data_IF_766718289448
#
_entry.id   IF_766718289448
#
_cell.length_a   1.000
_cell.length_b   1.000
_cell.length_c   1.000
_cell.angle_alpha   90.00
_cell.angle_beta   90.00
_cell.angle_gamma   90.00
#
_symmetry.space_group_name_H-M   'P 1'
#
loop_
_entity.id
_entity.type
_entity.pdbx_description
1 polymer ?
#
# COMPACT_ATOMS: atom_id res chain seq x y z
N UNK A 1 -10.05 -8.15 25.25
CA UNK A 1 -10.17 -9.05 23.58
C UNK A 1 -9.47 -8.93 23.32
N UNK A 2 -8.67 -9.42 22.35
CA UNK A 2 -7.07 -9.23 21.77
C UNK A 2 -7.46 -9.62 20.54
N UNK A 3 -7.30 -8.94 19.66
CA UNK A 3 -7.89 -8.78 17.91
C UNK A 3 -7.14 -10.60 17.43
N UNK A 4 -8.16 -11.30 17.08
CA UNK A 4 -7.68 -12.62 15.99
C UNK A 4 -7.16 -12.29 14.93
N UNK A 5 -7.09 -11.31 14.33
CA UNK A 5 -6.64 -11.37 12.40
C UNK A 5 -5.33 -11.36 12.46
N UNK A 6 -4.20 -10.94 13.91
CA UNK A 6 -3.19 -10.58 13.71
C UNK A 6 -2.61 -11.96 13.48
N UNK A 7 -2.74 -13.60 13.96
CA UNK A 7 -2.08 -14.23 14.63
C UNK A 7 -1.88 -15.27 13.10
N UNK A 8 -2.51 -15.39 12.22
CA UNK A 8 -2.78 -15.73 11.09
C UNK A 8 -1.30 -15.68 9.16
N UNK A 9 -0.66 -15.10 9.92
CA UNK A 9 0.10 -14.69 8.87
C UNK A 9 1.53 -15.49 9.26
N UNK A 10 1.78 -15.79 10.82
CA UNK A 10 2.46 -16.22 11.01
C UNK A 10 3.31 -17.45 10.83
N UNK A 11 2.44 -18.86 10.52
CA UNK A 11 2.63 -20.27 10.36
C UNK A 11 3.03 -20.84 9.02
N UNK A 12 2.65 -20.27 8.15
CA UNK A 12 2.48 -21.01 7.09
C UNK A 12 3.78 -20.09 5.84
N UNK A 13 4.31 -21.37 5.69
CA UNK A 13 5.65 -21.22 4.84
C UNK A 13 5.27 -20.92 3.65
N UNK A 14 5.75 -19.54 2.82
CA UNK A 14 5.66 -19.52 1.20
C UNK A 14 5.87 -20.52 0.63
N UNK A 15 5.84 -21.71 0.05
CA UNK A 15 5.39 -22.40 -0.90
C UNK A 15 4.61 -22.82 -0.55
N UNK A 16 3.78 -23.01 0.64
CA UNK A 16 2.50 -24.12 1.49
C UNK A 16 1.46 -22.77 0.80
N UNK A 17 1.77 -21.42 0.96
CA UNK A 17 0.57 -20.52 0.84
C UNK A 17 0.67 -20.66 -0.94
N UNK A 18 1.45 -20.48 -2.17
CA UNK A 18 1.68 -20.19 -3.25
C UNK A 18 0.94 -22.09 -3.77
N UNK A 19 0.92 -22.76 -3.23
CA UNK A 19 0.07 -24.58 -3.36
C UNK A 19 -0.98 -24.03 -3.32
N UNK A 20 -1.29 -23.60 -1.99
CA UNK A 20 -3.28 -23.52 -2.03
C UNK A 20 -3.60 -22.07 -2.80
N UNK A 21 -3.06 -21.63 -3.42
CA UNK A 21 -3.73 -20.91 -4.87
C UNK A 21 -3.55 -21.75 -6.23
N UNK A 22 -5.36 -21.31 -6.98
CA UNK A 22 -5.15 -22.25 -8.50
C UNK A 22 -3.79 -22.04 -9.52
N UNK A 23 -3.62 -22.97 -9.83
CA UNK A 23 -2.77 -22.73 -10.53
C UNK A 23 -3.11 -21.75 -12.30
N UNK A 24 -3.97 -21.63 -12.46
CA UNK A 24 -4.58 -21.02 -13.38
C UNK A 24 -4.70 -18.83 -12.67
N UNK A 25 -4.95 -19.05 -11.55
CA UNK A 25 -4.53 -17.78 -10.48
C UNK A 25 -3.24 -17.26 -11.44
N UNK A 26 -2.50 -18.53 -10.74
CA UNK A 26 -0.68 -17.95 -10.61
C UNK A 26 -0.48 -17.27 -12.15
N UNK A 27 -1.05 -18.68 -12.79
CA UNK A 27 -0.62 -18.06 -14.45
C UNK A 27 -0.59 -16.90 -14.77
N UNK A 28 -2.07 -16.10 -14.19
CA UNK A 28 -2.36 -14.90 -14.40
C UNK A 28 -1.31 -13.91 -14.03
N UNK A 29 -1.29 -13.99 -12.57
CA UNK A 29 -0.37 -13.57 -11.74
C UNK A 29 0.89 -13.16 -12.80
N UNK A 30 1.48 -14.53 -13.67
CA UNK A 30 2.65 -14.11 -14.24
C UNK A 30 2.77 -13.65 -15.69
N UNK A 31 2.01 -14.26 -16.10
CA UNK A 31 0.90 -13.23 -17.41
C UNK A 31 0.70 -12.20 -17.75
N UNK A 32 -0.12 -11.38 -16.69
CA UNK A 32 -0.56 -9.75 -16.44
C UNK A 32 0.49 -9.30 -16.06
N UNK A 33 0.88 -9.57 -14.81
CA UNK A 33 1.93 -8.74 -14.19
C UNK A 33 0.90 -7.29 -13.43
N UNK A 34 -0.15 -7.49 -13.21
CA UNK A 34 -0.83 -6.42 -13.48
C UNK A 34 -1.45 -6.28 -11.67
N UNK A 35 -0.96 -5.12 -10.78
CA UNK A 35 -1.57 -4.68 -9.55
C UNK A 35 -3.18 -5.37 -9.41
N UNK A 36 -3.86 -4.23 -10.67
CA UNK A 36 -5.22 -4.71 -10.03
C UNK A 36 -5.55 -6.23 -10.44
N UNK A 37 -4.61 -6.88 -11.01
CA UNK A 37 -4.97 -8.69 -10.89
C UNK A 37 -4.96 -9.15 -10.07
N UNK A 38 -3.52 -8.77 -9.32
CA UNK A 38 -3.35 -8.89 -7.87
C UNK A 38 -4.31 -8.67 -6.77
N UNK A 39 -4.66 -7.67 -6.67
CA UNK A 39 -5.72 -7.10 -5.68
C UNK A 39 -7.21 -7.35 -5.89
N UNK A 40 -8.14 -7.77 -7.20
CA UNK A 40 -9.05 -8.15 -7.20
C UNK A 40 -9.73 -9.75 -6.83
N UNK A 41 -8.60 -10.31 -6.66
CA UNK A 41 -8.93 -11.84 -5.91
C UNK A 41 -7.85 -12.04 -4.65
N UNK A 42 -9.22 -12.29 -3.80
CA UNK A 42 -8.57 -12.28 -2.86
C UNK A 42 -7.75 -13.14 -2.22
N UNK A 43 -7.42 -14.22 -3.06
CA UNK A 43 -6.34 -15.27 -2.62
C UNK A 43 -4.78 -14.72 -3.15
N UNK A 44 -4.72 -13.94 -4.33
CA UNK A 44 -3.76 -12.98 -5.10
C UNK A 44 -3.60 -11.84 -3.82
N UNK A 45 -4.65 -11.30 -3.37
CA UNK A 45 -4.05 -9.89 -2.54
C UNK A 45 -3.23 -10.24 -1.33
N UNK A 46 -3.82 -11.73 -0.69
CA UNK A 46 -3.28 -11.97 0.26
C UNK A 46 -1.91 -12.71 0.08
N UNK A 47 -1.70 -13.20 -1.26
CA UNK A 47 -0.04 -13.63 -0.92
C UNK A 47 0.56 -12.50 -1.54
N UNK A 48 0.00 -11.13 -2.27
CA UNK A 48 0.91 -10.42 -2.43
C UNK A 48 0.85 -9.20 -1.37
N UNK A 49 0.30 -9.67 0.03
CA UNK A 49 0.30 -8.61 1.18
C UNK A 49 1.46 -9.49 2.46
N UNK A 50 1.78 -10.96 2.37
CA UNK A 50 2.40 -11.69 2.51
C UNK A 50 4.13 -11.49 1.79
N UNK A 51 3.82 -11.27 0.91
CA UNK A 51 4.87 -10.98 -0.36
C UNK A 51 5.57 -9.64 0.51
N UNK A 52 4.83 -9.00 0.20
CA UNK A 52 5.22 -7.23 0.73
C UNK A 52 5.93 -7.60 1.99
N UNK A 53 5.26 -8.15 3.04
CA UNK A 53 5.26 -8.17 4.36
C UNK A 53 6.91 -8.69 4.32
N UNK A 54 7.45 -9.74 3.92
CA UNK A 54 8.84 -10.22 3.62
C UNK A 54 10.11 -9.53 3.43
N UNK A 55 9.22 -8.74 2.23
CA UNK A 55 10.55 -7.50 1.94
C UNK A 55 10.39 -6.66 2.83
N UNK A 56 9.48 -6.36 3.23
CA UNK A 56 9.19 -4.91 4.55
C UNK A 56 9.00 -3.53 3.95
N UNK A 57 7.87 -4.27 2.49
CA UNK A 57 7.17 -3.12 1.78
C UNK A 57 5.76 -3.06 2.09
N UNK A 58 5.24 -3.76 2.54
CA UNK A 58 3.32 -3.88 3.31
C UNK A 58 3.00 -2.51 3.55
N UNK A 59 3.72 -1.35 4.28
CA UNK A 59 2.84 0.01 4.51
C UNK A 59 2.43 0.90 3.36
N UNK A 60 3.57 0.44 1.91
CA UNK A 60 3.05 1.24 0.67
C UNK A 60 1.42 0.40 0.13
N UNK A 61 1.25 -0.92 0.48
CA UNK A 61 -0.05 -1.20 0.19
C UNK A 61 -1.11 -0.93 1.12
N UNK A 62 -0.97 -0.42 2.33
CA UNK A 62 -2.02 -0.38 3.09
C UNK A 62 -2.57 1.18 2.51
N UNK A 63 -0.89 1.87 2.62
CA UNK A 63 -1.50 3.53 2.10
C UNK A 63 -2.13 3.78 1.28
N UNK A 64 -1.34 2.90 0.27
CA UNK A 64 -2.52 3.14 -1.22
C UNK A 64 -3.82 2.85 -1.09
N UNK A 65 -4.58 1.42 -0.22
CA UNK A 65 -6.09 1.00 0.15
C UNK A 65 -6.89 2.43 1.32
N UNK A 66 -5.91 2.95 2.10
CA UNK A 66 -6.53 3.76 3.10
C UNK A 66 -6.77 5.13 2.09
N UNK A 67 -5.74 5.70 1.40
CA UNK A 67 -5.95 6.52 0.78
C UNK A 67 -7.06 7.08 -0.21
N UNK A 68 -7.17 5.68 -1.16
CA UNK A 68 -8.42 5.45 -1.54
C UNK A 68 -9.64 5.86 -1.44
N UNK A 69 -9.85 5.65 -0.04
CA UNK A 69 -10.83 5.60 0.92
C UNK A 69 -11.19 7.22 1.53
N UNK A 70 -10.27 7.78 1.52
CA UNK A 70 -9.50 9.37 1.92
C UNK A 70 -10.72 10.22 1.32
N UNK A 71 -10.99 10.02 0.22
CA UNK A 71 -12.16 11.28 -0.09
C UNK A 71 -13.57 11.09 0.16
N UNK A 72 -13.98 9.82 0.50
CA UNK A 72 -15.21 9.56 0.58
C UNK A 72 -15.66 9.41 2.35
N UNK A 73 -14.89 9.66 3.07
CA UNK A 73 -14.50 9.67 4.61
C UNK A 73 -15.00 10.72 4.85
N UNK A 74 -16.35 10.44 5.76
CA UNK A 74 -17.13 11.39 6.84
C UNK A 74 -16.38 12.25 7.60
N UNK A 75 -15.45 11.77 8.11
CA UNK A 75 -13.99 12.53 8.84
C UNK A 75 -12.54 12.79 7.85
N UNK A 76 -12.92 13.65 6.41
CA UNK A 76 -11.74 13.37 5.80
C UNK A 76 -10.41 14.27 6.65
N UNK A 77 -10.79 15.27 7.67
CA UNK A 77 -9.53 16.13 8.59
C UNK A 77 -8.82 14.04 9.15
N UNK A 78 -9.62 13.76 10.15
CA UNK A 78 -9.01 12.28 10.85
C UNK A 78 -8.41 11.75 10.16
N UNK A 79 -9.05 11.11 9.21
CA UNK A 79 -8.33 10.27 7.81
C UNK A 79 -7.14 10.47 7.43
N UNK A 80 -6.72 11.95 7.06
CA UNK A 80 -5.67 12.12 6.37
C UNK A 80 -4.94 12.76 7.78
N UNK A 81 -5.50 12.78 8.78
CA UNK A 81 -4.02 13.14 9.78
C UNK A 81 -3.53 11.87 10.42
N UNK A 82 -4.43 10.56 9.93
CA UNK A 82 -3.91 8.83 10.64
C UNK A 82 -3.05 8.78 9.63
N UNK A 83 -3.47 9.03 7.93
CA UNK A 83 -2.52 8.74 7.23
C UNK A 83 -0.89 9.35 7.15
N UNK A 84 -1.07 10.87 7.47
CA UNK A 84 0.09 11.66 7.50
C UNK A 84 0.85 10.72 8.77
N UNK A 85 0.19 10.59 9.79
CA UNK A 85 1.09 9.95 11.21
C UNK A 85 1.78 8.43 10.87
N UNK A 86 0.87 7.53 10.19
CA UNK A 86 1.43 6.61 9.98
C UNK A 86 1.67 6.20 9.05
N UNK A 87 2.73 6.81 7.80
CA UNK A 87 3.50 6.73 6.61
C UNK A 87 3.62 7.80 6.23
N UNK A 88 3.40 9.27 6.04
CA UNK A 88 4.21 10.29 5.91
C UNK A 88 5.22 11.25 6.69
N UNK A 89 4.81 10.85 8.15
CA UNK A 89 5.49 11.63 8.48
C UNK A 89 7.08 11.21 9.00
N UNK A 90 7.60 12.68 9.02
CA UNK A 90 9.23 12.76 8.94
C UNK A 90 10.08 11.53 10.05
N UNK A 91 9.14 11.45 10.99
CA UNK A 91 9.55 10.90 12.63
C UNK A 91 9.59 9.32 12.24
N UNK A 92 8.87 8.89 11.80
CA UNK A 92 8.39 7.45 10.97
C UNK A 92 10.27 6.83 10.95
N UNK A 93 10.38 5.53 11.04
CA UNK A 93 11.14 4.63 10.38
C UNK A 93 10.93 4.44 9.30
N UNK A 94 12.25 4.52 8.92
CA UNK A 94 12.29 4.35 7.13
C UNK A 94 11.43 2.97 7.04
N UNK A 95 11.73 1.90 7.38
CA UNK A 95 11.03 0.99 7.14
C UNK A 95 9.18 0.70 7.24
N UNK A 96 8.89 2.15 7.71
CA UNK A 96 7.33 2.25 7.61
C UNK A 96 6.83 3.45 6.87
N UNK A 97 7.80 3.84 6.39
CA UNK A 97 7.68 5.38 5.57
C UNK A 97 7.31 5.83 4.07
N UNK A 98 6.24 5.67 3.64
CA UNK A 98 6.33 5.99 2.68
C UNK A 98 6.75 7.06 1.73
N UNK A 99 8.11 6.53 0.80
CA UNK A 99 9.00 7.90 0.33
C UNK A 99 8.76 7.64 -1.43
N UNK A 100 7.98 8.49 -1.83
CA UNK A 100 7.95 8.69 -3.09
C UNK A 100 8.27 10.14 -3.85
N UNK A 101 9.96 9.76 -4.63
CA UNK A 101 10.73 10.98 -5.40
C UNK A 101 9.80 11.67 -5.88
N UNK A 102 8.20 11.91 -6.60
CA UNK A 102 7.95 12.92 -7.09
C UNK A 102 6.96 13.53 -6.06
N UNK A 103 7.28 13.41 -5.00
CA UNK A 103 6.49 14.17 -3.56
C UNK A 103 8.12 15.08 -3.24
N UNK A 104 7.61 16.21 -2.87
CA UNK A 104 8.56 17.01 -2.27
C UNK A 104 8.50 16.94 -0.72
N UNK A 105 9.49 17.38 0.11
CA UNK A 105 9.18 17.51 1.36
C UNK A 105 8.64 18.87 1.70
N UNK A 106 8.31 19.99 0.38
CA UNK A 106 7.79 21.42 1.12
C UNK A 106 6.06 20.91 0.67
N UNK A 107 5.76 19.60 0.05
CA UNK A 107 4.77 19.23 -0.28
C UNK A 107 3.55 18.51 1.38
N UNK A 108 4.43 17.55 1.72
CA UNK A 108 4.04 17.04 3.17
C UNK A 108 4.34 18.27 4.24
N UNK A 109 4.69 18.80 3.90
CA UNK A 109 4.94 19.98 5.30
C UNK A 109 3.84 21.00 4.78
N UNK A 110 3.08 20.46 3.70
CA UNK A 110 1.64 21.53 2.91
C UNK A 110 0.40 20.65 3.99
N UNK A 111 0.95 19.24 3.61
CA UNK A 111 -0.28 18.42 4.48
C UNK A 111 -0.50 18.59 6.31
N UNK A 112 0.51 19.00 6.78
CA UNK A 112 1.18 18.77 7.88
C UNK A 112 0.33 19.97 8.45
N UNK A 113 0.56 21.49 7.48
CA UNK A 113 0.04 22.52 7.84
C UNK A 113 -1.52 22.71 8.00
N UNK A 114 -1.91 21.84 7.23
CA UNK A 114 -3.53 21.56 6.89
C UNK A 114 -4.10 20.63 7.74
N UNK A 115 -3.53 19.63 8.44
CA UNK A 115 -3.63 19.15 9.51
C UNK A 115 -4.06 20.07 10.72
N UNK A 116 -2.78 21.15 11.08
CA UNK A 116 -2.38 21.53 12.14
C UNK A 116 -3.13 22.93 12.06
N UNK A 117 -3.48 23.71 11.04
CA UNK A 117 -4.21 24.80 11.20
C UNK A 117 -5.62 24.92 10.64
N UNK A 118 -6.27 23.47 10.04
CA UNK A 118 -7.64 23.29 9.35
C UNK A 118 -8.10 24.43 8.46
N UNK A 119 -6.76 24.78 7.96
CA UNK A 119 -6.79 26.19 6.55
C UNK A 119 -7.35 25.86 5.66
N UNK A 120 -8.57 25.94 4.83
CA UNK A 120 -9.31 25.48 3.69
C UNK A 120 -8.88 25.93 2.47
N UNK A 121 -8.13 27.17 2.78
CA UNK A 121 -7.52 27.57 1.47
C UNK A 121 -6.26 26.43 0.65
N UNK A 122 -5.84 25.65 1.91
CA UNK A 122 -4.63 24.38 1.44
C UNK A 122 -5.30 23.13 0.45
N UNK A 123 -6.64 23.21 1.01
CA UNK A 123 -7.41 21.74 0.38
C UNK A 123 -7.28 21.45 -0.92
N UNK A 124 -7.09 22.01 -1.94
CA UNK A 124 -6.66 21.50 -3.27
C UNK A 124 -5.59 21.50 -3.59
N UNK A 125 -4.21 22.16 -2.52
CA UNK A 125 -2.79 21.48 -2.75
C UNK A 125 -2.85 20.48 -1.76
N UNK A 126 -3.27 20.01 -0.78
CA UNK A 126 -3.32 18.81 -0.06
C UNK A 126 -4.22 17.60 -1.08
N UNK A 127 -5.17 17.73 -1.69
CA UNK A 127 -5.70 16.95 -2.83
C UNK A 127 -4.87 16.53 -3.68
N UNK A 128 -3.95 17.95 -4.53
CA UNK A 128 -3.06 17.34 -5.53
C UNK A 128 -1.88 16.49 -5.05
N UNK A 129 -1.49 16.73 -3.76
CA UNK A 129 0.01 16.06 -3.26
C UNK A 129 -0.78 14.60 -2.56
N UNK A 130 -1.98 14.24 -2.48
CA UNK A 130 -2.23 13.06 -1.86
C UNK A 130 -2.45 11.84 -3.71
N UNK A 131 -3.36 13.06 -4.53
CA UNK A 131 -3.52 12.21 -5.84
C UNK A 131 -1.83 11.59 -6.50
N UNK A 132 -1.06 12.42 -5.98
CA UNK A 132 0.39 11.86 -6.69
C UNK A 132 1.36 11.21 -6.22
N UNK A 133 1.30 11.31 -4.24
CA UNK A 133 1.65 10.01 -3.20
C UNK A 133 0.72 8.90 -4.06
N UNK A 134 -0.29 8.92 -4.46
CA UNK A 134 -1.25 8.00 -4.46
C UNK A 134 -0.31 7.12 -5.79
N UNK A 135 -0.72 8.00 -6.80
CA UNK A 135 -0.11 7.69 -8.41
C UNK A 135 1.22 6.83 -8.02
N UNK A 136 1.93 7.45 -6.92
CA UNK A 136 3.68 7.05 -7.20
C UNK A 136 3.70 5.71 -6.24
N UNK A 137 2.54 5.71 -5.39
CA UNK A 137 2.87 4.12 -4.70
C UNK A 137 2.07 3.34 -5.38
N UNK A 138 1.43 3.29 -6.23
CA UNK A 138 0.54 2.44 -7.27
C UNK A 138 1.65 2.03 -8.15
N UNK A 139 2.29 2.68 -8.47
CA UNK A 139 3.94 2.46 -9.79
C UNK A 139 4.81 1.55 -8.90
N UNK A 140 4.89 2.22 -7.79
CA UNK A 140 5.72 1.54 -6.99
C UNK A 140 5.60 0.02 -6.16
N UNK A 141 4.09 -0.27 -6.24
CA UNK A 141 3.64 -1.54 -6.26
C UNK A 141 3.42 -2.28 -7.56
N UNK A 142 2.81 -1.53 -8.49
CA UNK A 142 3.19 -2.24 -9.85
C UNK A 142 4.79 -2.81 -10.64
N UNK A 143 5.68 -2.28 -9.88
CA UNK A 143 7.00 -2.62 -10.39
C UNK A 143 7.36 -3.77 -9.22
N UNK A 144 6.97 -4.19 -8.08
CA UNK A 144 7.45 -4.68 -7.00
C UNK A 144 6.40 -6.00 -7.61
N UNK A 145 5.08 -6.19 -8.59
CA UNK A 145 4.48 -6.63 -8.75
C UNK A 145 4.91 -7.51 -10.26
N UNK A 146 5.68 -6.54 -10.85
CA UNK A 146 6.24 -6.94 -12.52
C UNK A 146 7.52 -7.93 -12.43
N UNK A 147 8.13 -7.19 -11.45
CA UNK A 147 9.92 -7.20 -11.46
C UNK A 147 9.88 -8.45 -10.12
N UNK A 148 8.86 -8.38 -9.40
CA UNK A 148 9.53 -9.03 -7.66
C UNK A 148 8.13 -10.64 -7.69
N UNK A 149 7.42 -10.00 -7.64
CA UNK A 149 6.12 -11.02 -7.01
C UNK A 149 5.87 -12.09 -8.32
N UNK A 150 5.94 -11.26 -9.15
CA UNK A 150 5.56 -12.32 -10.54
C UNK A 150 6.75 -13.45 -10.98
N UNK A 151 8.17 -13.46 -10.29
CA UNK A 151 8.76 -13.48 -10.76
C UNK A 151 8.88 -15.24 -9.55
N UNK A 152 8.97 -14.47 -8.32
CA UNK A 152 8.38 -15.44 -7.04
C UNK A 152 7.61 -16.29 -7.37
N UNK A 153 6.55 -15.71 -7.70
CA UNK A 153 5.12 -17.14 -8.34
C UNK A 153 5.67 -17.93 -9.78
N UNK A 154 6.16 -17.26 -10.58
CA UNK A 154 6.70 -17.97 -11.30
C UNK A 154 7.64 -19.19 -10.97
N UNK A 155 8.65 -19.28 -9.87
CA UNK A 155 9.31 -20.28 -9.32
C UNK A 155 8.65 -21.68 -9.06
N UNK A 156 7.42 -21.88 -8.64
CA UNK A 156 6.81 -22.46 -8.65
C UNK A 156 5.35 -23.02 -9.37
N UNK A 157 6.00 -22.85 -10.54
CA UNK A 157 4.99 -22.83 -11.80
C UNK A 157 6.07 -23.73 -12.61
#
# INVERSE_FOLDING_TARGET
MANQNGTELETHEWPTLVRSVSISILKGIVELKSLDYVLVHSETAYLFTYFLSRISKVHYLHYYQESLKLWDSENFSGSLKALYENYLDRKLPSSRKVEIRAVTPSQKTGIKNFITTGDQTLIGAVKDTVLKLQEGVRSHLEDIVRRGFSQEILRFL
#
